data_IF_524938309476
#
_entry.id   IF_524938309476
#
_cell.length_a   1.000
_cell.length_b   1.000
_cell.length_c   1.000
_cell.angle_alpha   90.00
_cell.angle_beta   90.00
_cell.angle_gamma   90.00
#
_symmetry.space_group_name_H-M   'P 1'
#
loop_
_entity.id
_entity.type
_entity.pdbx_description
1 polymer ?
#
# COMPACT_ATOMS: atom_id res chain seq x y z
N UNK A 1 -13.41 12.16 -3.35
CA UNK A 1 -12.64 10.96 -3.53
C UNK A 1 -11.35 11.47 -4.26
N UNK A 2 -10.07 11.55 -3.91
CA UNK A 2 -8.70 11.26 -5.10
C UNK A 2 -8.10 9.97 -5.30
N UNK A 3 -7.58 10.11 -6.79
CA UNK A 3 -7.21 8.76 -7.09
C UNK A 3 -6.15 9.30 -7.14
N UNK A 4 -4.76 8.84 -6.81
CA UNK A 4 -3.49 8.22 -7.33
C UNK A 4 -3.05 7.31 -7.55
N UNK A 5 -2.66 7.63 -8.65
CA UNK A 5 -2.08 6.05 -9.75
C UNK A 5 -0.90 6.32 -9.89
N UNK A 6 0.17 5.28 -8.94
CA UNK A 6 2.11 5.34 -8.96
C UNK A 6 2.01 6.69 -8.77
N UNK A 7 1.79 7.77 -7.64
CA UNK A 7 2.13 9.54 -7.93
C UNK A 7 3.64 9.34 -7.33
N UNK A 8 3.64 8.45 -6.97
CA UNK A 8 5.84 8.59 -6.40
C UNK A 8 6.46 7.65 -6.91
N UNK A 9 6.33 6.81 -8.10
CA UNK A 9 6.97 6.27 -8.72
C UNK A 9 8.71 6.67 -9.40
N UNK A 10 8.27 8.44 -9.80
CA UNK A 10 9.49 9.14 -10.38
C UNK A 10 10.34 9.55 -9.44
N UNK A 11 9.75 9.10 -7.76
CA UNK A 11 11.43 9.82 -6.93
C UNK A 11 11.83 8.91 -6.92
N UNK A 12 13.04 9.18 -5.97
CA UNK A 12 14.09 8.52 -5.34
C UNK A 12 13.49 8.38 -4.36
N UNK A 13 14.09 7.18 -3.48
CA UNK A 13 13.88 6.39 -1.87
C UNK A 13 13.07 7.95 -1.09
N UNK A 14 14.50 8.70 -0.46
CA UNK A 14 14.06 9.35 0.32
C UNK A 14 13.03 10.62 -0.06
N UNK A 15 13.21 11.56 -0.99
CA UNK A 15 12.20 11.99 -1.37
C UNK A 15 10.90 11.54 -1.38
N UNK A 16 10.77 10.06 -1.70
CA UNK A 16 9.11 9.64 -1.83
C UNK A 16 8.41 9.37 -0.11
N UNK A 17 9.79 9.18 0.73
CA UNK A 17 9.30 8.95 2.19
C UNK A 17 8.69 10.18 2.39
N UNK A 18 9.02 11.19 2.51
CA UNK A 18 8.88 12.54 2.97
C UNK A 18 7.57 13.00 2.06
N UNK A 19 7.70 12.77 1.07
CA UNK A 19 6.34 13.24 0.11
C UNK A 19 5.13 12.29 0.66
N UNK A 20 5.13 10.93 0.96
CA UNK A 20 4.16 10.15 1.18
C UNK A 20 3.84 10.95 2.52
N UNK A 21 4.44 11.37 3.56
CA UNK A 21 3.96 12.12 4.82
C UNK A 21 3.42 13.12 4.77
N UNK A 22 3.66 14.37 3.82
CA UNK A 22 3.45 15.17 3.33
C UNK A 22 1.61 15.19 3.05
N UNK A 23 1.76 14.02 2.18
CA UNK A 23 0.41 13.99 0.83
C UNK A 23 -0.58 13.17 1.96
N UNK A 24 -0.12 12.20 3.02
CA UNK A 24 -0.70 11.58 4.30
C UNK A 24 -1.37 12.48 5.13
N UNK A 25 -0.88 13.94 5.40
CA UNK A 25 -1.25 14.33 6.17
C UNK A 25 -2.06 15.52 5.77
N UNK A 26 -2.30 16.13 4.68
CA UNK A 26 -2.89 16.49 3.97
C UNK A 26 -4.34 15.81 3.50
N UNK A 27 -4.32 14.28 3.26
CA UNK A 27 -5.53 13.79 3.30
C UNK A 27 -6.11 13.82 4.70
N UNK A 28 -5.49 13.86 5.57
CA UNK A 28 -5.84 13.45 6.80
C UNK A 28 -7.10 14.72 7.43
N UNK A 29 -5.96 16.06 6.98
CA UNK A 29 -6.57 17.09 7.72
C UNK A 29 -8.04 17.66 6.71
N UNK A 30 -7.47 16.94 5.37
CA UNK A 30 -8.93 17.66 4.47
C UNK A 30 -9.83 16.75 4.59
N UNK A 31 -9.86 15.56 5.63
CA UNK A 31 -11.02 14.50 5.39
C UNK A 31 -11.46 13.65 4.35
N UNK A 32 -10.08 13.52 3.68
CA UNK A 32 -10.76 12.96 1.97
C UNK A 32 -10.61 11.71 1.98
N UNK A 33 -11.31 10.78 0.74
CA UNK A 33 -11.03 9.18 0.89
C UNK A 33 -10.24 9.20 -0.47
N UNK A 34 -8.69 8.61 -0.38
CA UNK A 34 -8.49 8.29 -1.41
C UNK A 34 -7.93 7.03 -1.79
N UNK A 35 -8.02 6.74 -3.00
CA UNK A 35 -7.66 5.35 -3.65
C UNK A 35 -6.11 5.69 -4.13
N UNK A 36 -5.35 4.79 -3.72
CA UNK A 36 -3.79 4.80 -4.08
C UNK A 36 -3.71 3.45 -5.11
N UNK A 37 -3.58 4.00 -5.88
CA UNK A 37 -3.26 2.54 -6.86
C UNK A 37 -1.68 2.49 -6.70
N UNK A 38 -0.73 1.31 -6.35
CA UNK A 38 0.49 1.23 -6.63
C UNK A 38 0.43 -0.15 -6.48
N UNK A 39 2.51 -0.88 -7.10
CA UNK A 39 2.91 -2.13 -7.05
C UNK A 39 3.51 -2.15 -5.59
N UNK A 40 4.06 -1.09 -4.73
CA UNK A 40 4.84 -0.78 -3.38
C UNK A 40 4.12 -1.05 -2.59
N UNK A 41 4.58 -2.60 -1.96
CA UNK A 41 3.94 -3.09 -0.27
C UNK A 41 3.99 -1.91 0.57
N UNK A 42 5.21 -1.81 0.33
CA UNK A 42 5.64 -0.91 1.84
C UNK A 42 5.08 0.88 1.99
N UNK A 43 5.07 1.08 0.55
CA UNK A 43 3.81 2.42 0.64
C UNK A 43 2.70 2.35 0.54
N UNK A 44 1.66 1.15 0.35
CA UNK A 44 0.45 0.78 0.58
C UNK A 44 0.20 0.48 2.02
N UNK A 45 0.86 -0.05 2.69
CA UNK A 45 0.66 -0.30 4.07
C UNK A 45 1.02 0.67 5.00
N UNK A 46 2.16 1.72 4.57
CA UNK A 46 2.02 3.14 4.96
C UNK A 46 1.07 4.25 5.19
N UNK A 47 0.74 4.05 3.77
CA UNK A 47 -0.72 5.45 3.75
C UNK A 47 -1.86 4.48 3.95
N UNK A 48 -2.41 3.45 3.57
CA UNK A 48 -3.60 2.93 3.42
C UNK A 48 -4.02 2.37 5.09
N UNK A 49 -5.73 2.66 5.12
CA UNK A 49 -5.97 1.91 6.38
C UNK A 49 -6.73 0.56 5.89
N UNK A 50 -7.03 0.21 4.14
CA UNK A 50 -7.82 -0.87 3.73
C UNK A 50 -6.68 -1.15 1.94
N UNK A 51 -6.02 -2.77 2.34
CA UNK A 51 -5.45 -2.73 0.89
C UNK A 51 -6.01 -3.47 0.41
N UNK A 52 -6.08 -3.44 -0.79
CA UNK A 52 -7.17 -4.44 -2.17
C UNK A 52 -5.83 -4.97 -2.67
N UNK A 53 -5.23 -6.41 -2.66
CA UNK A 53 -4.54 -7.58 -3.59
C UNK A 53 -5.17 -7.50 -4.83
N UNK A 54 -5.02 -7.50 -5.71
CA UNK A 54 -5.13 -8.07 -7.24
C UNK A 54 -5.04 -9.00 -7.85
N UNK A 55 -6.01 -9.69 -8.52
CA UNK A 55 -5.27 -11.25 -9.69
C UNK A 55 -4.74 -10.03 -10.84
N UNK A 56 -3.50 -10.90 -11.76
CA UNK A 56 -2.97 -10.36 -12.89
C UNK A 56 -3.89 -10.56 -13.41
N UNK A 57 -4.56 -11.23 -14.13
CA UNK A 57 -5.68 -11.53 -15.44
C UNK A 57 -6.17 -12.11 -15.29
N UNK A 58 -7.43 -12.41 -15.25
CA UNK A 58 -8.11 -10.62 -15.44
C UNK A 58 -7.59 -10.19 -14.31
N UNK A 59 -7.73 -9.01 -13.77
CA UNK A 59 -7.92 -8.32 -12.39
C UNK A 59 -8.85 -8.39 -11.37
N UNK A 60 -8.92 -9.02 -10.44
CA UNK A 60 -10.04 -9.30 -9.87
C UNK A 60 -9.51 -9.36 -8.14
N UNK A 61 -10.06 -8.89 -7.32
CA UNK A 61 -10.19 -8.91 -6.03
C UNK A 61 -9.70 -10.42 -5.62
N UNK A 62 -7.82 -10.27 -5.02
CA UNK A 62 -7.64 -11.52 -4.77
C UNK A 62 -7.97 -11.49 -2.89
N UNK A 63 -7.49 -10.66 -2.39
CA UNK A 63 -7.36 -10.60 -0.77
C UNK A 63 -7.48 -9.00 -0.39
N UNK A 64 -8.37 -8.61 0.76
CA UNK A 64 -8.35 -7.11 1.21
C UNK A 64 -8.16 -7.53 2.50
N UNK A 65 -6.97 -6.37 3.25
CA UNK A 65 -6.76 -6.64 4.10
C UNK A 65 -6.77 -5.03 5.22
N UNK A 66 -7.02 -4.69 6.17
CA UNK A 66 -6.90 -3.87 7.08
C UNK A 66 -5.39 -3.76 7.80
N UNK A 67 -5.26 -2.50 7.34
CA UNK A 67 -3.94 -2.23 8.03
C UNK A 67 -4.15 -2.72 9.64
N UNK A 68 -5.04 -1.67 10.52
CA UNK A 68 -5.32 -1.25 11.47
C UNK A 68 -4.06 -0.58 12.30
N UNK A 69 -3.37 0.44 11.30
CA UNK A 69 -2.16 1.31 11.92
C UNK A 69 -2.90 3.08 11.99
N UNK A 70 -4.37 3.43 11.91
CA UNK A 70 -4.50 4.44 11.89
C UNK A 70 -4.60 5.29 12.81
N UNK A 71 -4.16 4.58 14.35
CA UNK A 71 -3.61 5.51 15.18
C UNK A 71 -2.04 5.89 15.09
N UNK A 72 -1.60 5.64 14.01
CA UNK A 72 -0.39 5.81 14.03
C UNK A 72 0.11 7.20 13.38
N UNK A 73 0.46 8.24 13.47
CA UNK A 73 0.10 9.46 12.66
C UNK A 73 0.37 9.66 11.85
N UNK A 74 2.00 8.81 10.78
CA UNK A 74 2.54 9.39 10.01
C UNK A 74 3.46 7.66 9.06
N UNK A 75 2.76 8.10 7.80
CA UNK A 75 3.71 6.72 7.30
C UNK A 75 4.97 6.15 7.50
N UNK A 76 5.89 7.17 7.68
CA UNK A 76 7.13 6.98 8.21
C UNK A 76 7.19 6.12 9.86
N UNK A 77 6.25 6.70 10.44
CA UNK A 77 6.28 6.04 12.26
C UNK A 77 5.00 4.61 11.82
N UNK A 78 4.28 4.37 10.52
CA UNK A 78 3.95 3.49 10.51
C UNK A 78 5.25 2.44 10.22
N UNK A 79 6.10 2.56 9.31
CA UNK A 79 6.90 1.30 8.68
C UNK A 79 8.02 1.10 10.32
N UNK A 80 8.02 1.44 11.38
CA UNK A 80 8.26 1.22 12.41
C UNK A 80 7.79 0.24 13.23
N UNK A 81 6.65 0.13 13.05
CA UNK A 81 5.32 -0.81 14.09
C UNK A 81 6.16 -2.12 13.47
N UNK A 82 5.64 -3.09 14.30
CA UNK A 82 6.20 -4.39 14.24
C UNK A 82 4.93 -5.19 13.69
N UNK A 83 3.68 -4.54 13.26
CA UNK A 83 2.67 -5.30 12.47
C UNK A 83 2.87 -5.08 11.31
N UNK A 84 3.86 -3.98 10.53
CA UNK A 84 4.52 -3.84 9.12
C UNK A 84 4.82 -4.65 8.40
N UNK A 85 6.39 -5.11 9.25
CA UNK A 85 6.78 -6.27 8.73
C UNK A 85 6.03 -7.39 8.31
N UNK A 86 5.16 -7.74 9.39
CA UNK A 86 4.02 -9.30 9.35
C UNK A 86 3.23 -8.96 8.16
N UNK A 87 2.62 -7.28 7.93
CA UNK A 87 1.72 -7.77 6.80
C UNK A 87 2.59 -7.28 5.63
N UNK A 88 3.84 -6.76 5.42
CA UNK A 88 4.69 -6.69 4.46
C UNK A 88 5.06 -8.27 3.97
N UNK A 89 5.12 -8.75 4.77
CA UNK A 89 5.32 -10.54 4.06
C UNK A 89 4.57 -10.92 3.86
N UNK A 90 3.06 -11.48 4.57
CA UNK A 90 1.79 -11.63 4.21
C UNK A 90 1.55 -11.38 2.57
N UNK A 91 1.47 -9.96 2.52
CA UNK A 91 1.46 -9.25 1.10
C UNK A 91 2.46 -9.62 0.02
N UNK A 92 3.30 -9.91 0.07
CA UNK A 92 4.75 -10.20 -0.46
C UNK A 92 4.12 -11.44 -0.89
N UNK A 93 4.01 -12.43 0.01
CA UNK A 93 3.87 -13.88 -0.29
C UNK A 93 2.27 -13.69 -1.20
N UNK A 94 1.34 -13.18 -0.71
CA UNK A 94 0.58 -13.78 -1.67
C UNK A 94 0.15 -12.93 -3.31
N UNK A 95 1.35 -11.74 -3.33
CA UNK A 95 1.72 -11.43 -4.77
C UNK A 95 2.75 -12.66 -5.35
N UNK A 96 3.43 -13.19 -4.46
CA UNK A 96 4.14 -14.11 -5.41
C UNK A 96 3.87 -15.39 -5.54
N UNK A 97 3.06 -15.70 -4.44
CA UNK A 97 2.39 -16.90 -4.76
C UNK A 97 1.43 -17.54 -5.56
N UNK A 98 0.33 -15.71 -6.05
CA UNK A 98 -0.28 -16.11 -6.90
C UNK A 98 0.69 -15.63 -8.69
N UNK A 99 1.50 -15.02 -8.09
CA UNK A 99 2.29 -15.19 -10.12
C UNK A 99 2.99 -16.29 -10.19
N UNK A 100 3.49 -16.92 -9.28
CA UNK A 100 3.89 -18.36 -8.70
C UNK A 100 3.07 -19.47 -9.95
N UNK A 101 1.52 -19.54 -9.25
CA UNK A 101 0.56 -20.23 -9.86
C UNK A 101 0.23 -19.48 -11.17
N UNK A 102 0.14 -18.14 -11.56
CA UNK A 102 0.04 -18.05 -12.91
C UNK A 102 0.54 -18.36 -13.99
N UNK A 103 2.54 -18.58 -13.34
CA UNK A 103 3.27 -18.70 -14.57
C UNK A 103 2.82 -20.06 -14.42
N UNK A 104 2.52 -21.17 -13.78
CA UNK A 104 2.68 -22.53 -13.58
C UNK A 104 0.78 -23.19 -14.04
N UNK A 105 -0.07 -22.27 -13.72
CA UNK A 105 -1.44 -22.70 -13.83
C UNK A 105 -2.26 -21.63 -14.99
N UNK A 106 -2.07 -20.25 -14.77
CA UNK A 106 -2.74 -19.44 -15.51
C UNK A 106 -2.78 -19.58 -17.06
#
# INVERSE_FOLDING_TARGET
VLLLDEPFSALDFQTRLQVCDDVYDIIKKEEKTALLVTHDISEAISMADKIIVLTNRPASVKRVHFTHLEHISTPLKRREDSTFSVQFEQIWQELNNYETKSAAID
#
